data_IF_105610921155
#
_entry.id   IF_105610921155
#
_cell.length_a   1.000
_cell.length_b   1.000
_cell.length_c   1.000
_cell.angle_alpha   90.00
_cell.angle_beta   90.00
_cell.angle_gamma   90.00
#
_symmetry.space_group_name_H-M   'P 1'
#
loop_
_entity.id
_entity.type
_entity.pdbx_description
1 polymer ?
#
# COMPACT_ATOMS: atom_id res chain seq x y z
N UNK A 1 9.10 6.78 45.58
CA UNK A 1 7.77 7.63 45.66
C UNK A 1 7.52 7.75 43.89
N UNK A 2 7.61 7.60 43.15
CA UNK A 2 7.70 8.37 41.69
C UNK A 2 7.20 9.09 41.90
N UNK A 3 7.36 10.68 42.14
CA UNK A 3 6.98 11.78 41.43
C UNK A 3 6.16 12.21 40.37
N UNK A 4 4.77 12.28 40.65
CA UNK A 4 3.18 12.39 39.92
C UNK A 4 3.67 13.77 39.12
N UNK A 5 4.19 13.30 37.73
CA UNK A 5 4.63 14.75 37.14
C UNK A 5 3.30 15.63 36.53
N UNK A 6 1.99 15.29 37.14
CA UNK A 6 0.81 15.97 36.73
C UNK A 6 0.10 14.78 35.44
N UNK A 7 0.55 13.39 35.43
CA UNK A 7 -0.31 12.44 34.63
C UNK A 7 -1.61 12.10 35.33
N UNK A 8 -2.65 12.01 34.66
CA UNK A 8 -3.88 11.93 34.67
C UNK A 8 -4.65 10.15 34.14
N UNK A 9 -4.98 9.43 35.25
CA UNK A 9 -6.06 8.72 34.35
C UNK A 9 -7.27 9.00 33.20
N UNK A 10 -7.39 8.61 32.16
CA UNK A 10 -8.22 8.87 32.02
C UNK A 10 -9.13 8.02 31.23
N UNK A 11 -10.89 7.51 30.96
CA UNK A 11 -11.01 6.87 30.12
C UNK A 11 -11.70 7.26 29.06
N UNK A 12 -11.55 6.53 27.97
CA UNK A 12 -12.77 7.26 26.43
C UNK A 12 -13.70 6.02 26.27
N UNK A 13 -14.36 6.08 25.59
CA UNK A 13 -15.71 4.97 25.34
C UNK A 13 -15.25 5.12 23.75
N UNK A 14 -14.85 4.01 23.50
CA UNK A 14 -15.01 3.52 22.48
C UNK A 14 -16.16 3.12 21.52
N UNK A 15 -17.34 2.30 22.67
CA UNK A 15 -18.20 1.37 21.99
C UNK A 15 -19.25 1.96 20.77
N UNK A 16 -18.98 3.80 20.15
CA UNK A 16 -19.84 3.81 19.43
C UNK A 16 -19.17 3.55 18.16
N UNK A 17 -17.45 3.35 17.61
CA UNK A 17 -16.57 2.81 16.90
C UNK A 17 -16.91 1.72 16.69
N UNK A 18 -16.79 0.76 17.97
CA UNK A 18 -16.55 -0.67 18.07
C UNK A 18 -17.83 -1.30 16.80
N UNK A 19 -18.66 -0.59 17.51
CA UNK A 19 -19.74 -1.04 16.98
C UNK A 19 -20.13 -0.61 15.36
N UNK A 20 -19.64 0.01 14.68
CA UNK A 20 -19.36 0.56 13.19
C UNK A 20 -18.23 -0.52 12.68
N UNK A 21 -17.53 -0.55 13.81
CA UNK A 21 -15.96 -1.93 13.18
C UNK A 21 -16.60 -3.44 13.32
N UNK A 22 -17.77 -3.71 13.55
CA UNK A 22 -18.42 -4.52 14.00
C UNK A 22 -17.43 -6.14 13.47
N UNK A 23 -17.32 -6.01 12.06
CA UNK A 23 -16.84 -7.12 11.50
C UNK A 23 -15.32 -7.40 11.67
N UNK A 24 -14.56 -6.16 12.69
CA UNK A 24 -13.46 -6.11 12.53
C UNK A 24 -13.12 -6.91 14.03
N UNK A 25 -11.72 -7.51 13.53
CA UNK A 25 -11.40 -8.62 15.18
C UNK A 25 -10.86 -8.13 16.23
N UNK A 26 -10.16 -7.15 16.34
CA UNK A 26 -9.26 -5.61 17.28
C UNK A 26 -9.16 -4.63 16.26
N UNK A 27 -10.53 -3.63 16.48
CA UNK A 27 -11.02 -2.43 16.08
C UNK A 27 -9.69 -1.62 16.48
N UNK A 28 -9.74 -1.60 17.94
CA UNK A 28 -9.14 -0.78 19.06
C UNK A 28 -7.47 -0.67 19.03
N UNK A 29 -7.26 -1.59 18.56
CA UNK A 29 -5.66 -1.53 17.69
C UNK A 29 -5.23 -0.58 16.80
N UNK A 30 -6.22 -0.27 15.59
CA UNK A 30 -6.25 1.04 14.86
C UNK A 30 -6.01 2.41 15.38
N UNK A 31 -6.82 2.37 16.78
CA UNK A 31 -7.02 3.85 17.61
C UNK A 31 -5.63 3.91 18.23
N UNK A 32 -5.20 2.76 19.19
CA UNK A 32 -3.43 3.28 19.44
C UNK A 32 -2.38 3.05 18.06
N UNK A 33 -2.93 2.69 16.92
CA UNK A 33 -1.83 2.92 16.25
C UNK A 33 -1.90 4.56 15.41
N UNK A 34 -2.90 4.89 15.97
CA UNK A 34 -3.12 6.20 15.25
C UNK A 34 -2.79 7.11 16.69
N UNK A 35 -2.68 7.35 17.75
CA UNK A 35 -2.30 7.60 19.06
C UNK A 35 -1.02 7.81 19.07
N UNK A 36 -0.01 6.79 18.57
CA UNK A 36 1.36 6.75 18.71
C UNK A 36 1.78 7.24 17.49
N UNK A 37 1.14 7.35 16.50
CA UNK A 37 1.47 8.39 15.33
C UNK A 37 1.41 9.81 15.54
N UNK A 38 0.49 10.01 16.24
CA UNK A 38 0.23 11.39 16.57
C UNK A 38 1.08 11.38 17.64
N UNK A 39 1.47 11.42 18.70
CA UNK A 39 2.01 11.68 19.87
C UNK A 39 3.79 10.86 20.17
N UNK A 40 3.72 10.34 19.15
CA UNK A 40 5.55 9.51 19.21
C UNK A 40 5.45 8.49 19.88
N UNK A 41 6.19 7.74 19.37
CA UNK A 41 6.31 6.36 20.41
C UNK A 41 6.82 6.64 22.02
N UNK A 42 8.17 8.03 21.78
CA UNK A 42 8.82 8.31 22.82
C UNK A 42 8.25 8.16 23.96
N UNK A 43 7.55 9.36 23.56
CA UNK A 43 5.94 10.02 24.79
C UNK A 43 5.72 8.68 25.52
N UNK A 44 5.33 7.64 25.20
CA UNK A 44 5.43 6.54 25.93
C UNK A 44 6.56 5.66 26.70
N UNK A 45 7.33 5.82 26.41
CA UNK A 45 8.11 4.75 26.78
C UNK A 45 9.43 5.34 27.74
N UNK A 46 9.49 6.70 27.69
CA UNK A 46 10.33 7.65 28.36
C UNK A 46 9.39 8.17 29.48
N UNK A 47 10.20 8.76 30.65
CA UNK A 47 9.51 9.48 31.52
C UNK A 47 8.84 10.85 30.92
N UNK A 48 7.91 11.40 31.71
CA UNK A 48 7.40 10.70 32.38
C UNK A 48 6.31 9.71 32.08
N UNK A 49 6.37 8.08 33.48
CA UNK A 49 5.73 7.30 32.63
C UNK A 49 4.23 7.37 31.90
N UNK A 50 4.16 7.05 30.57
CA UNK A 50 2.94 6.73 30.06
C UNK A 50 2.25 4.99 30.02
N UNK A 51 0.92 5.31 30.60
CA UNK A 51 0.46 3.93 29.78
C UNK A 51 -1.02 4.03 29.16
N UNK A 52 -0.87 2.91 28.05
CA UNK A 52 -1.85 2.94 27.07
C UNK A 52 -2.59 1.61 27.08
N UNK A 53 -3.74 1.55 27.01
CA UNK A 53 -4.59 0.02 27.10
C UNK A 53 -5.96 0.07 26.59
N UNK A 54 -6.24 -0.43 25.65
CA UNK A 54 -7.31 -0.62 25.05
C UNK A 54 -8.23 -1.96 24.33
N UNK A 55 -9.22 -1.71 25.07
CA UNK A 55 -10.54 -3.02 24.76
C UNK A 55 -11.22 -2.50 23.62
N UNK A 56 -11.85 -3.42 23.16
CA UNK A 56 -12.71 -3.23 22.01
C UNK A 56 -13.84 -2.07 22.43
N UNK A 57 -14.11 -1.62 23.54
CA UNK A 57 -15.29 -0.54 24.07
C UNK A 57 -14.61 0.42 24.72
N UNK A 58 -13.29 0.59 25.29
CA UNK A 58 -12.69 1.29 26.42
C UNK A 58 -10.89 1.53 26.29
N UNK A 59 -10.75 3.07 26.03
CA UNK A 59 -9.18 3.35 25.93
C UNK A 59 -8.94 3.69 27.44
N UNK A 60 -8.02 3.13 27.84
CA UNK A 60 -7.23 3.56 29.17
C UNK A 60 -5.90 4.21 28.80
N UNK A 61 -5.92 5.28 29.51
CA UNK A 61 -4.63 6.33 29.09
C UNK A 61 -4.26 6.77 30.23
N UNK A 62 -2.97 6.78 31.08
CA UNK A 62 -2.67 7.86 32.22
C UNK A 62 -0.90 8.28 30.85
N UNK A 63 -1.27 9.55 31.57
CA UNK A 63 -0.09 10.57 30.74
C UNK A 63 -0.71 11.75 31.07
N UNK A 64 0.61 12.84 31.40
CA UNK A 64 0.45 14.18 31.45
C UNK A 64 -0.92 15.15 30.27
N UNK A 65 -1.36 16.34 30.91
CA UNK A 65 -2.37 16.56 29.98
C UNK A 65 -2.26 16.86 28.63
N UNK A 66 -1.01 17.84 28.27
CA UNK A 66 -0.47 17.60 26.70
C UNK A 66 -1.33 16.99 25.84
N UNK A 67 -0.38 15.50 26.28
CA UNK A 67 -0.76 14.00 25.52
C UNK A 67 -1.89 13.96 25.93
N UNK A 68 -2.82 14.06 26.40
CA UNK A 68 -4.22 13.49 27.00
C UNK A 68 -4.91 14.15 25.77
N UNK A 69 -4.53 15.55 25.50
CA UNK A 69 -5.23 16.42 24.57
C UNK A 69 -5.13 15.97 23.12
N UNK A 70 -4.11 15.36 22.88
CA UNK A 70 -3.91 14.77 21.13
C UNK A 70 -4.28 13.32 21.40
N UNK A 71 -4.17 12.30 22.42
CA UNK A 71 -5.40 11.65 22.72
C UNK A 71 -6.54 11.71 22.47
N UNK A 72 -7.27 12.30 23.15
CA UNK A 72 -8.63 13.10 22.84
C UNK A 72 -9.05 13.38 21.47
N UNK A 73 -8.47 14.34 20.81
CA UNK A 73 -8.66 14.55 19.29
C UNK A 73 -8.31 13.41 18.80
N UNK A 74 -7.46 12.68 18.91
CA UNK A 74 -7.72 10.96 17.61
C UNK A 74 -9.13 10.28 17.90
N UNK A 75 -9.01 10.47 19.32
CA UNK A 75 -10.52 9.11 19.47
C UNK A 75 -12.12 10.02 19.00
N UNK A 76 -11.71 11.49 19.04
CA UNK A 76 -13.30 11.93 18.78
C UNK A 76 -13.48 12.09 17.55
N UNK A 77 -12.19 12.30 16.61
CA UNK A 77 -12.35 11.52 15.23
C UNK A 77 -12.80 10.04 15.05
N UNK A 78 -12.39 9.47 16.17
CA UNK A 78 -13.23 7.68 15.90
C UNK A 78 -14.40 7.56 16.00
N UNK A 79 -14.63 8.10 17.36
CA UNK A 79 -16.23 8.36 17.84
C UNK A 79 -17.02 9.10 16.86
N UNK A 80 -17.06 9.77 16.26
CA UNK A 80 -17.97 11.14 14.91
C UNK A 80 -18.31 10.16 14.29
N UNK A 81 -19.86 10.34 14.42
CA UNK A 81 -21.01 9.66 13.78
C UNK A 81 -20.27 10.22 12.11
N UNK A 82 -20.14 11.42 11.70
CA UNK A 82 -20.12 12.38 10.13
C UNK A 82 -18.53 11.43 9.43
N UNK A 83 -17.82 10.83 10.41
CA UNK A 83 -16.88 10.15 9.76
C UNK A 83 -16.87 8.89 9.57
N UNK A 84 -18.09 8.25 10.08
CA UNK A 84 -18.47 6.93 9.62
C UNK A 84 -18.01 5.73 8.80
N UNK A 85 -18.26 6.60 7.29
CA UNK A 85 -17.82 5.83 6.32
C UNK A 85 -16.91 6.82 5.32
N UNK A 86 -15.84 6.06 4.76
CA UNK A 86 -15.00 6.45 4.49
C UNK A 86 -15.14 5.93 2.80
N UNK A 87 -15.07 6.95 1.66
CA UNK A 87 -14.97 6.50 0.09
C UNK A 87 -13.80 7.14 -0.22
N UNK A 88 -13.15 5.97 -0.82
CA UNK A 88 -11.84 6.18 -1.01
C UNK A 88 -11.59 5.92 -3.21
N UNK A 89 -11.09 6.09 -3.79
CA UNK A 89 -10.89 6.41 -4.97
C UNK A 89 -9.78 6.11 -5.49
N UNK A 90 -8.90 5.05 -6.14
CA UNK A 90 -7.52 4.80 -5.40
C UNK A 90 -6.87 3.94 -6.65
N UNK A 91 -6.07 5.35 -7.43
CA UNK A 91 -5.79 4.85 -8.99
C UNK A 91 -4.52 4.69 -9.06
N UNK A 92 -4.01 3.41 -9.53
CA UNK A 92 -2.02 3.35 -9.53
C UNK A 92 -2.14 3.17 -11.28
N UNK A 93 -1.13 4.21 -11.76
CA UNK A 93 -0.26 4.57 -12.72
C UNK A 93 1.03 3.55 -12.94
N UNK A 94 1.13 3.35 -13.87
CA UNK A 94 2.91 2.78 -14.44
C UNK A 94 2.83 3.79 -15.72
N UNK A 95 4.18 4.93 -15.74
CA UNK A 95 4.76 5.73 -16.86
C UNK A 95 5.41 5.25 -16.94
N UNK A 96 6.26 5.15 -18.26
CA UNK A 96 7.61 4.57 -18.85
C UNK A 96 8.51 6.04 -18.94
N UNK A 97 7.93 7.25 -19.20
CA UNK A 97 8.90 8.18 -19.41
C UNK A 97 8.43 9.08 -18.21
N UNK A 98 8.67 9.69 -17.35
CA UNK A 98 8.34 10.82 -16.26
C UNK A 98 8.25 12.28 -16.68
N UNK A 99 8.61 12.18 -17.85
CA UNK A 99 8.19 13.88 -18.42
C UNK A 99 6.69 14.67 -18.19
N UNK A 100 5.80 13.49 -18.38
CA UNK A 100 4.39 13.97 -17.64
C UNK A 100 4.43 14.90 -16.58
N UNK A 101 5.73 15.20 -15.84
CA UNK A 101 5.53 16.39 -15.00
C UNK A 101 5.64 17.89 -15.32
N UNK A 102 6.17 17.73 -16.97
CA UNK A 102 6.33 19.29 -17.34
C UNK A 102 5.02 19.70 -17.62
N UNK A 103 4.31 18.70 -18.01
CA UNK A 103 3.02 19.19 -18.54
C UNK A 103 2.05 19.32 -17.52
N UNK A 104 2.05 18.73 -16.27
CA UNK A 104 1.08 18.86 -14.74
C UNK A 104 1.67 19.86 -14.13
N UNK A 105 3.02 20.51 -13.92
CA UNK A 105 3.97 20.89 -12.73
C UNK A 105 2.90 22.35 -12.11
N UNK A 106 2.01 23.11 -13.87
CA UNK A 106 2.08 24.50 -13.41
C UNK A 106 1.02 24.10 -12.33
N UNK A 107 -0.21 23.43 -12.42
CA UNK A 107 -1.17 22.95 -11.71
C UNK A 107 -1.00 22.11 -10.54
N UNK A 108 -0.11 21.68 -10.47
CA UNK A 108 0.32 20.87 -8.93
C UNK A 108 0.92 21.84 -7.70
N UNK A 109 0.21 21.66 -6.63
CA UNK A 109 0.14 22.25 -5.30
C UNK A 109 1.27 21.45 -4.86
N UNK A 110 2.17 21.54 -4.25
CA UNK A 110 3.93 20.68 -3.74
C UNK A 110 3.05 20.36 -2.05
N UNK A 111 3.22 19.03 -1.50
CA UNK A 111 2.76 18.12 -0.69
C UNK A 111 4.36 18.30 0.19
N UNK A 112 4.71 18.73 1.28
CA UNK A 112 5.67 18.07 2.05
C UNK A 112 6.46 16.35 2.28
N UNK A 113 7.13 15.95 1.39
CA UNK A 113 7.39 14.59 1.53
C UNK A 113 8.72 13.95 2.60
N UNK A 114 8.33 13.34 3.38
CA UNK A 114 9.96 12.80 4.02
C UNK A 114 10.54 11.48 2.95
N UNK A 115 10.03 10.64 2.94
CA UNK A 115 10.42 9.78 2.00
C UNK A 115 11.38 9.39 1.01
N UNK A 116 13.02 9.29 0.54
CA UNK A 116 13.54 9.95 -0.50
C UNK A 116 13.17 9.05 -1.98
N UNK A 117 12.92 10.27 -2.66
CA UNK A 117 12.79 10.00 -4.23
C UNK A 117 10.94 9.63 -4.80
N UNK A 118 10.41 10.26 -3.39
CA UNK A 118 9.09 10.75 -3.90
C UNK A 118 8.56 11.76 -3.77
N UNK A 119 7.60 12.18 -4.38
CA UNK A 119 6.88 13.38 -4.69
C UNK A 119 5.30 13.14 -4.35
N UNK A 120 5.07 14.65 -3.91
CA UNK A 120 3.25 14.70 -3.82
C UNK A 120 3.15 15.54 -3.71
N UNK A 121 1.55 16.03 -4.54
CA UNK A 121 1.14 17.32 -4.61
C UNK A 121 -0.41 17.18 -4.84
N UNK A 122 -1.08 18.05 -4.75
CA UNK A 122 -2.73 18.42 -4.39
C UNK A 122 -2.78 18.97 -5.71
N UNK A 123 -3.68 18.67 -5.76
CA UNK A 123 -4.79 19.11 -7.28
C UNK A 123 -5.90 19.31 -7.21
N UNK A 124 -7.14 20.05 -8.21
CA UNK A 124 -8.22 20.14 -8.67
C UNK A 124 -8.80 18.83 -9.32
N UNK A 125 -10.02 18.33 -8.07
CA UNK A 125 -10.54 17.23 -9.24
C UNK A 125 -10.84 17.09 -10.73
N UNK A 126 -10.62 18.51 -10.84
CA UNK A 126 -11.08 18.75 -12.51
C UNK A 126 -10.11 18.64 -12.97
N UNK A 127 -9.03 19.36 -12.48
CA UNK A 127 -7.88 19.19 -13.48
C UNK A 127 -6.69 17.44 -12.89
N UNK A 128 -7.33 16.97 -12.41
CA UNK A 128 -6.59 15.83 -12.24
C UNK A 128 -7.60 14.41 -13.23
N UNK A 129 -8.99 15.06 -13.45
CA UNK A 129 -9.70 13.64 -14.61
C UNK A 129 -9.30 14.70 -15.50
N UNK A 130 -8.65 15.83 -16.08
CA UNK A 130 -7.56 15.67 -17.53
C UNK A 130 -6.73 15.34 -17.47
N UNK A 131 -5.81 15.36 -16.31
CA UNK A 131 -4.97 14.65 -16.42
C UNK A 131 -4.37 13.40 -16.18
N UNK A 132 -5.17 12.56 -15.80
CA UNK A 132 -5.71 11.57 -15.51
C UNK A 132 -6.36 10.51 -17.11
N UNK A 133 -6.80 11.24 -17.96
CA UNK A 133 -7.67 11.11 -19.09
C UNK A 133 -6.39 11.64 -20.08
N UNK A 134 -5.48 12.52 -20.17
CA UNK A 134 -4.40 12.44 -20.72
C UNK A 134 -3.27 11.80 -21.04
N UNK A 135 -2.76 11.47 -19.57
CA UNK A 135 -2.10 10.11 -19.37
C UNK A 135 -2.45 8.80 -19.96
N UNK A 136 -3.86 7.96 -19.77
CA UNK A 136 -4.09 7.17 -20.10
C UNK A 136 -4.06 6.90 -21.56
N UNK A 137 -4.03 8.35 -22.57
CA UNK A 137 -4.09 7.99 -24.24
C UNK A 137 -2.32 7.98 -24.50
N UNK A 138 -1.48 8.16 -23.63
CA UNK A 138 -0.17 7.96 -23.80
C UNK A 138 0.54 5.91 -24.04
N UNK A 139 1.35 5.97 -24.85
CA UNK A 139 1.26 4.45 -24.96
C UNK A 139 2.08 3.66 -23.92
N UNK A 140 3.05 4.76 -23.50
CA UNK A 140 3.92 4.36 -22.21
C UNK A 140 3.10 4.16 -21.05
N UNK A 141 1.35 4.87 -21.05
CA UNK A 141 0.60 4.52 -19.83
C UNK A 141 0.10 3.28 -19.48
N UNK A 142 -0.03 2.86 -18.15
CA UNK A 142 -0.62 1.23 -18.09
C UNK A 142 -1.67 1.52 -16.30
N UNK A 143 -2.72 1.58 -17.09
CA UNK A 143 -3.84 1.95 -15.73
C UNK A 143 -3.56 0.34 -14.72
N UNK A 144 -3.44 0.37 -13.80
CA UNK A 144 -3.69 -0.87 -13.17
C UNK A 144 -5.14 -0.69 -11.88
N UNK A 145 -5.71 -1.69 -12.38
CA UNK A 145 -7.16 -1.58 -11.83
C UNK A 145 -6.79 -1.94 -10.35
N UNK A 146 -7.63 -0.84 -9.50
CA UNK A 146 -7.68 -1.16 -7.99
C UNK A 146 -9.23 -0.73 -8.03
N UNK A 147 -9.88 -1.77 -6.85
CA UNK A 147 -11.14 -1.07 -6.43
C UNK A 147 -11.37 0.21 -6.00
N UNK A 148 -12.30 0.75 -5.70
CA UNK A 148 -12.52 1.39 -4.81
C UNK A 148 -12.75 0.95 -3.89
N UNK A 149 -12.95 1.83 -2.40
CA UNK A 149 -12.88 1.10 -1.01
C UNK A 149 -13.51 1.91 -0.57
N UNK A 150 -14.75 1.62 0.11
CA UNK A 150 -15.83 1.78 1.12
C UNK A 150 -14.77 1.22 2.34
N UNK A 151 -14.41 2.19 3.30
CA UNK A 151 -14.06 2.04 4.78
C UNK A 151 -14.80 2.23 5.74
N UNK A 152 -14.64 1.74 6.97
CA UNK A 152 -14.76 2.52 8.08
C UNK A 152 -13.82 3.21 8.66
N UNK A 153 -14.04 4.33 9.54
CA UNK A 153 -13.01 5.48 9.62
C UNK A 153 -12.09 5.14 10.39
N UNK A 154 -10.72 5.10 9.98
CA UNK A 154 -9.58 4.65 10.79
C UNK A 154 -9.32 3.30 10.40
N UNK A 155 -10.28 2.56 10.10
CA UNK A 155 -9.62 1.14 9.67
C UNK A 155 -8.54 1.02 8.10
N UNK A 156 -8.04 0.01 8.08
CA UNK A 156 -7.31 0.05 7.56
C UNK A 156 -7.23 -0.99 5.64
N UNK A 157 -7.06 -1.20 4.81
CA UNK A 157 -7.30 -1.80 3.76
C UNK A 157 -6.26 -1.96 2.83
N UNK A 158 -5.85 -3.24 2.38
CA UNK A 158 -4.90 -3.74 2.19
C UNK A 158 -5.23 -4.27 0.44
N UNK A 159 -4.33 -4.14 -0.28
CA UNK A 159 -4.49 -4.22 -1.76
C UNK A 159 -3.12 -5.21 -2.29
N UNK A 160 -3.63 -6.33 -2.46
CA UNK A 160 -2.42 -6.88 -2.75
C UNK A 160 -2.42 -7.72 -4.43
N UNK A 161 -1.38 -7.65 -4.99
CA UNK A 161 -1.60 -8.01 -6.35
C UNK A 161 0.02 -9.03 -6.54
N UNK A 162 0.23 -9.75 -6.10
CA UNK A 162 1.04 -11.03 -6.33
C UNK A 162 1.32 -11.79 -6.57
N UNK A 163 2.74 -12.46 -7.72
CA UNK A 163 2.93 -13.39 -8.69
C UNK A 163 3.49 -14.67 -7.42
N UNK A 164 3.92 -15.23 -7.51
CA UNK A 164 4.26 -16.54 -7.35
C UNK A 164 5.33 -17.22 -8.53
N UNK A 165 6.83 -17.35 -8.38
CA UNK A 165 7.49 -17.42 -8.78
C UNK A 165 8.55 -18.34 -8.18
N UNK A 166 8.75 -19.57 -8.62
CA UNK A 166 9.15 -20.54 -8.23
C UNK A 166 10.62 -21.02 -8.84
N UNK A 167 11.52 -21.58 -8.01
CA UNK A 167 12.75 -21.59 -8.52
C UNK A 167 13.44 -22.79 -7.38
N UNK A 168 14.76 -23.65 -8.07
CA UNK A 168 15.38 -24.54 -7.51
C UNK A 168 16.36 -23.52 -6.50
N UNK A 169 15.88 -23.66 -5.08
CA UNK A 169 16.74 -23.06 -4.01
C UNK A 169 18.03 -23.81 -3.29
N UNK A 170 17.86 -25.28 -3.09
CA UNK A 170 18.99 -26.22 -2.82
C UNK A 170 18.63 -27.18 -3.46
N UNK A 171 19.86 -27.96 -3.01
CA UNK A 171 19.79 -29.55 -2.95
C UNK A 171 19.90 -30.23 -1.23
N UNK A 172 19.77 -31.20 -1.49
CA UNK A 172 19.40 -31.91 -0.11
C UNK A 172 19.55 -33.30 -0.41
N UNK A 173 20.45 -34.29 0.66
CA UNK A 173 20.34 -35.53 0.79
C UNK A 173 18.62 -36.27 0.45
N UNK A 174 18.92 -37.47 -0.29
CA UNK A 174 17.93 -38.28 -0.36
C UNK A 174 17.62 -38.78 1.37
N UNK A 175 16.74 -39.33 1.40
CA UNK A 175 16.11 -40.14 2.64
C UNK A 175 16.07 -41.60 2.64
N UNK A 176 15.65 -41.86 1.60
CA UNK A 176 15.77 -43.07 1.28
C UNK A 176 15.88 -43.26 -0.04
N UNK A 177 16.79 -44.76 -0.43
CA UNK A 177 17.33 -45.37 -1.45
C UNK A 177 18.82 -45.57 -2.11
N UNK A 178 19.30 -45.87 -2.76
CA UNK A 178 20.75 -45.86 -3.32
C UNK A 178 21.42 -44.55 -3.74
N UNK A 179 22.19 -44.09 -2.74
CA UNK A 179 22.70 -42.46 -3.03
C UNK A 179 22.14 -41.51 -3.81
N UNK A 180 22.24 -40.65 -4.05
CA UNK A 180 21.85 -39.16 -4.69
C UNK A 180 21.07 -38.29 -3.85
N UNK A 181 21.24 -37.14 -4.54
CA UNK A 181 20.73 -35.74 -4.01
C UNK A 181 19.09 -35.38 -4.88
N UNK A 182 18.69 -34.38 -3.65
CA UNK A 182 17.05 -33.90 -4.49
C UNK A 182 17.00 -32.41 -5.00
N UNK A 183 16.61 -32.29 -5.56
CA UNK A 183 16.20 -30.65 -5.98
C UNK A 183 15.43 -29.92 -4.77
N UNK A 184 15.46 -29.27 -3.99
CA UNK A 184 14.98 -28.56 -2.88
C UNK A 184 14.42 -27.28 -3.90
N UNK A 185 13.03 -27.34 -4.63
CA UNK A 185 12.01 -26.55 -4.65
C UNK A 185 11.72 -25.16 -3.63
N UNK A 186 11.61 -23.98 -4.10
CA UNK A 186 11.21 -22.94 -3.27
C UNK A 186 10.16 -21.58 -4.23
N UNK A 187 9.03 -20.78 -3.45
CA UNK A 187 8.42 -20.39 -3.54
C UNK A 187 9.17 -18.69 -3.59
N UNK A 188 8.85 -17.66 -4.11
CA UNK A 188 8.89 -16.55 -3.71
C UNK A 188 7.63 -16.03 -4.46
N UNK A 189 7.30 -14.53 -3.66
CA UNK A 189 6.36 -13.88 -4.16
C UNK A 189 6.78 -11.85 -4.81
N UNK A 190 6.41 -11.98 -6.07
CA UNK A 190 6.67 -10.55 -6.69
C UNK A 190 5.35 -9.50 -7.05
N UNK A 191 5.73 -8.72 -7.04
CA UNK A 191 4.57 -7.85 -7.31
C UNK A 191 4.05 -6.69 -6.43
N UNK A 192 3.11 -6.12 -5.84
CA UNK A 192 2.85 -4.99 -4.99
C UNK A 192 1.75 -5.21 -3.67
N UNK A 193 1.76 -4.44 -2.58
CA UNK A 193 1.18 -4.65 -1.60
C UNK A 193 0.91 -2.87 -1.34
N UNK A 194 -0.42 -2.47 -1.24
CA UNK A 194 -1.13 -1.11 -0.95
C UNK A 194 -2.21 -1.40 0.32
N UNK A 195 -0.91 -0.61 1.09
CA UNK A 195 -2.09 -0.42 2.19
C UNK A 195 -2.43 0.80 2.18
N UNK A 196 -4.01 1.01 2.81
CA UNK A 196 -4.07 2.83 3.45
C UNK A 196 -4.90 2.39 4.48
N UNK A 197 -4.83 3.27 5.50
CA UNK A 197 -5.41 4.01 6.60
C UNK A 197 -5.69 4.70 6.76
N UNK A 198 -7.28 5.58 6.24
CA UNK A 198 -7.82 6.85 6.29
C UNK A 198 -8.21 6.94 8.03
N UNK A 199 -8.26 8.39 8.20
CA UNK A 199 -9.20 8.89 9.14
C UNK A 199 -9.25 10.62 9.07
N UNK A 200 -10.65 10.79 8.75
CA UNK A 200 -11.44 11.96 8.69
C UNK A 200 -10.89 12.51 10.02
N UNK A 201 -10.90 14.20 9.57
CA UNK A 201 -11.32 15.07 10.29
C UNK A 201 -12.20 15.19 10.97
N UNK A 202 -12.80 16.14 12.25
CA UNK A 202 -14.26 15.93 12.76
C UNK A 202 -15.03 17.10 12.59
N UNK A 203 -14.38 17.63 11.36
CA UNK A 203 -15.23 18.50 10.55
C UNK A 203 -15.76 18.04 8.90
N UNK A 204 -14.87 16.81 9.10
CA UNK A 204 -14.89 16.19 7.58
C UNK A 204 -14.29 16.98 6.47
N UNK A 205 -13.93 17.95 6.39
CA UNK A 205 -13.07 18.98 5.52
C UNK A 205 -12.18 18.63 4.84
N UNK A 206 -10.79 17.56 6.07
CA UNK A 206 -9.82 16.83 5.75
C UNK A 206 -9.72 15.62 5.68
N UNK A 207 -9.05 15.00 4.90
CA UNK A 207 -8.63 13.64 5.06
C UNK A 207 -7.23 13.40 5.22
N UNK A 208 -7.17 12.28 6.28
CA UNK A 208 -5.55 12.01 6.71
C UNK A 208 -5.05 10.44 6.27
N UNK A 209 -4.25 10.09 5.88
CA UNK A 209 -4.36 8.77 5.33
C UNK A 209 -2.62 8.15 5.19
N UNK A 210 -2.79 7.20 5.88
CA UNK A 210 -1.38 6.74 6.53
C UNK A 210 -1.48 5.36 4.78
N UNK A 211 -0.29 5.52 4.11
CA UNK A 211 0.28 5.05 2.72
C UNK A 211 1.16 3.89 3.07
N UNK A 212 1.02 2.66 3.05
CA UNK A 212 1.89 1.95 2.83
C UNK A 212 2.15 1.07 1.70
N UNK A 213 2.68 1.37 0.96
CA UNK A 213 3.11 0.50 -0.42
C UNK A 213 4.73 -0.23 -0.12
N UNK A 214 4.16 -1.73 -0.75
CA UNK A 214 5.25 -1.85 -0.83
C UNK A 214 5.60 -2.89 -2.49
N UNK A 215 6.61 -2.74 -3.42
CA UNK A 215 7.13 -3.61 -4.40
C UNK A 215 7.75 -3.93 -4.35
N UNK A 216 7.96 -5.40 -4.47
CA UNK A 216 9.58 -6.46 -4.75
C UNK A 216 9.25 -7.46 -6.31
N UNK A 217 9.89 -7.41 -6.68
CA UNK A 217 10.26 -7.65 -8.10
C UNK A 217 11.30 -8.68 -8.09
N UNK A 218 11.63 -10.08 -8.56
CA UNK A 218 12.44 -10.55 -9.07
C UNK A 218 13.31 -10.46 -10.40
N UNK A 219 14.44 -9.42 -10.33
CA UNK A 219 15.25 -9.22 -11.55
C UNK A 219 15.68 -10.56 -12.49
N UNK A 220 16.27 -11.29 -11.68
CA UNK A 220 16.81 -12.49 -12.02
C UNK A 220 17.07 -13.54 -11.25
N UNK A 221 16.80 -14.83 -11.80
CA UNK A 221 17.44 -16.17 -11.36
C UNK A 221 18.80 -16.47 -11.69
N UNK A 222 19.79 -16.19 -10.63
CA UNK A 222 21.38 -16.21 -10.91
C UNK A 222 21.62 -17.83 -10.47
N UNK A 223 21.95 -19.05 -12.00
CA UNK A 223 22.18 -20.19 -12.03
C UNK A 223 23.62 -20.39 -10.94
N UNK A 224 23.50 -21.22 -10.40
CA UNK A 224 24.59 -21.68 -9.83
C UNK A 224 24.79 -23.43 -9.88
N UNK A 225 25.97 -23.48 -10.30
CA UNK A 225 25.96 -24.66 -10.30
C UNK A 225 26.92 -25.31 -8.99
N UNK A 226 26.48 -26.28 -8.12
CA UNK A 226 27.02 -27.00 -7.35
C UNK A 226 27.57 -28.14 -7.75
N UNK A 227 28.71 -28.54 -7.30
CA UNK A 227 29.24 -29.96 -7.69
C UNK A 227 28.75 -30.73 -6.61
N UNK A 228 28.67 -31.94 -6.28
CA UNK A 228 28.00 -32.84 -5.05
C UNK A 228 29.37 -33.82 -5.17
N UNK A 229 29.65 -33.89 -3.62
CA UNK A 229 30.47 -35.21 -3.22
C UNK A 229 30.42 -36.62 -4.32
N UNK A 230 31.17 -36.97 -5.14
CA UNK A 230 31.11 -38.08 -6.04
C UNK A 230 30.48 -39.37 -5.35
N UNK A 231 29.60 -40.03 -6.03
CA UNK A 231 29.45 -41.16 -5.24
C UNK A 231 29.68 -42.23 -6.67
N UNK A 232 29.69 -43.37 -6.07
CA UNK A 232 31.02 -43.98 -7.56
C UNK A 232 29.52 -44.69 -8.11
N UNK A 233 30.19 -44.46 -9.39
CA UNK A 233 29.10 -44.23 -10.90
C UNK A 233 28.38 -43.20 -11.21
N UNK A 234 28.41 -41.82 -9.82
CA UNK A 234 27.42 -40.80 -10.41
C UNK A 234 28.13 -39.63 -10.31
N UNK A 235 28.55 -39.01 -11.24
CA UNK A 235 28.92 -37.47 -11.54
C UNK A 235 27.75 -36.53 -11.19
N UNK A 236 27.60 -35.92 -10.27
CA UNK A 236 26.49 -34.93 -9.92
C UNK A 236 26.54 -33.68 -10.01
N UNK A 237 26.56 -32.89 -11.31
CA UNK A 237 26.39 -31.16 -11.16
C UNK A 237 24.69 -30.73 -10.92
N UNK A 238 24.32 -30.43 -9.84
CA UNK A 238 22.99 -29.94 -9.51
C UNK A 238 23.09 -28.44 -9.97
N UNK A 239 22.17 -27.66 -10.71
CA UNK A 239 22.15 -26.79 -10.89
C UNK A 239 21.05 -26.30 -10.02
N UNK A 240 21.24 -24.82 -9.09
CA UNK A 240 20.08 -24.05 -7.91
C UNK A 240 20.08 -23.14 -8.73
N UNK A 241 19.07 -21.95 -8.15
CA UNK A 241 18.85 -20.89 -8.26
C UNK A 241 19.58 -19.85 -7.18
N UNK A 242 19.82 -18.24 -7.61
CA UNK A 242 20.02 -17.29 -6.25
C UNK A 242 18.69 -16.86 -7.11
N UNK A 243 17.78 -16.31 -6.19
CA UNK A 243 16.93 -14.78 -6.98
C UNK A 243 17.95 -13.72 -6.51
N UNK A 244 17.83 -12.77 -7.33
CA UNK A 244 18.28 -11.37 -7.27
C UNK A 244 16.65 -10.87 -7.65
N UNK A 245 16.87 -9.66 -6.13
CA UNK A 245 15.38 -9.10 -5.98
C UNK A 245 15.98 -7.41 -6.03
N UNK A 246 14.71 -6.75 -6.33
CA UNK A 246 14.67 -5.39 -5.74
C UNK A 246 13.10 -5.01 -5.13
N UNK A 247 13.39 -3.98 -4.16
CA UNK A 247 12.19 -4.09 -3.51
C UNK A 247 12.35 -2.06 -3.26
N UNK A 248 11.01 -2.24 -3.00
CA UNK A 248 10.85 -0.23 -2.82
C UNK A 248 9.09 -0.64 -1.72
N UNK A 249 10.00 0.71 -0.43
CA UNK A 249 8.70 0.71 0.04
C UNK A 249 8.49 2.22 0.50
N UNK A 250 7.08 2.62 0.56
CA UNK A 250 6.96 3.44 0.93
C UNK A 250 6.23 3.67 1.93
N UNK A 251 6.24 4.41 3.00
CA UNK A 251 5.60 4.70 4.41
C UNK A 251 5.49 6.18 4.65
N UNK A 252 4.27 6.69 4.06
CA UNK A 252 4.28 7.88 4.29
C UNK A 252 2.54 8.34 4.80
N UNK A 253 2.66 9.56 5.78
CA UNK A 253 1.03 10.18 6.19
C UNK A 253 1.19 11.21 5.34
N UNK A 254 0.06 11.87 4.94
CA UNK A 254 -0.56 12.85 3.74
C UNK A 254 -1.84 13.11 4.40
N UNK A 255 -2.07 14.37 4.22
CA UNK A 255 -3.28 15.27 4.96
C UNK A 255 -3.58 16.43 3.81
N UNK A 256 -4.80 16.11 3.43
CA UNK A 256 -5.34 17.43 2.48
C UNK A 256 -7.17 18.10 2.23
N UNK A 257 -7.29 18.70 1.74
CA UNK A 257 -8.85 19.05 2.19
C UNK A 257 -9.60 17.69 1.00
N UNK A 258 -10.71 17.55 1.47
CA UNK A 258 -11.54 16.62 0.87
C UNK A 258 -11.66 16.87 -0.71
N UNK A 259 -12.38 17.99 -1.53
CA UNK A 259 -12.16 18.95 -2.57
C UNK A 259 -11.09 18.76 -3.70
N UNK A 260 -9.75 18.15 -2.93
CA UNK A 260 -9.08 18.07 -3.88
C UNK A 260 -8.15 16.42 -3.73
N UNK A 261 -7.53 16.26 -5.06
CA UNK A 261 -7.03 15.18 -4.98
C UNK A 261 -5.66 14.92 -4.61
N UNK A 262 -5.10 13.92 -3.76
CA UNK A 262 -3.49 13.53 -3.66
C UNK A 262 -3.11 12.73 -4.56
N UNK A 263 -2.04 13.10 -5.32
CA UNK A 263 -1.05 12.69 -6.78
C UNK A 263 0.18 12.34 -5.86
N UNK A 264 0.56 11.15 -5.83
CA UNK A 264 2.15 10.52 -5.21
C UNK A 264 2.50 10.32 -6.19
N UNK A 265 3.90 10.36 -6.74
CA UNK A 265 4.66 10.00 -7.37
C UNK A 265 5.85 9.20 -6.72
N UNK A 266 5.80 8.09 -6.79
CA UNK A 266 6.58 7.05 -6.27
C UNK A 266 8.37 6.53 -6.55
N UNK A 267 8.49 7.88 -7.56
CA UNK A 267 9.61 7.49 -8.54
C UNK A 267 9.40 6.29 -9.57
N UNK A 268 10.52 6.05 -10.12
CA UNK A 268 10.78 5.31 -11.17
C UNK A 268 11.17 3.96 -10.52
N UNK A 269 10.53 3.00 -10.18
CA UNK A 269 9.98 1.49 -9.25
C UNK A 269 9.85 0.47 -10.46
N UNK A 270 10.46 -0.71 -10.02
CA UNK A 270 9.95 -1.74 -10.50
C UNK A 270 8.16 -1.48 -10.88
N UNK A 271 8.08 -2.11 -12.68
CA UNK A 271 7.31 -2.28 -12.90
C UNK A 271 6.53 -3.22 -12.12
N UNK A 272 4.54 -2.58 -11.36
CA UNK A 272 4.32 -3.19 -10.38
C UNK A 272 3.51 -4.82 -10.80
N UNK A 273 3.54 -4.59 -12.33
CA UNK A 273 3.19 -5.64 -13.16
C UNK A 273 3.82 -6.92 -13.59
N UNK A 274 5.36 -6.72 -13.12
CA UNK A 274 5.66 -7.69 -13.70
C UNK A 274 6.29 -7.74 -14.77
N UNK A 275 7.35 -7.92 -15.86
CA UNK A 275 7.14 -8.19 -16.99
C UNK A 275 6.18 -8.71 -18.12
N UNK A 276 5.93 -8.36 -18.96
CA UNK A 276 4.98 -8.96 -20.19
C UNK A 276 5.31 -10.53 -20.31
N UNK A 277 4.39 -11.61 -20.81
CA UNK A 277 4.99 -12.80 -21.35
C UNK A 277 5.56 -12.47 -23.01
N UNK A 278 6.63 -12.66 -22.76
CA UNK A 278 7.98 -12.22 -24.08
C UNK A 278 6.84 -13.07 -24.90
N UNK A 279 6.33 -11.14 -25.99
CA UNK A 279 6.25 -11.34 -27.05
C UNK A 279 7.50 -11.94 -28.19
N UNK A 280 7.31 -13.06 -28.85
CA UNK A 280 8.36 -13.63 -29.89
C UNK A 280 9.08 -12.74 -30.06
N UNK A 281 9.71 -11.63 -30.01
CA UNK A 281 11.29 -11.01 -31.16
C UNK A 281 12.23 -11.65 -30.47
N UNK A 282 13.18 -12.01 -31.26
CA UNK A 282 14.71 -12.41 -30.57
C UNK A 282 15.49 -11.55 -30.93
N UNK A 283 15.51 -10.75 -29.68
CA UNK A 283 16.42 -9.28 -29.25
C UNK A 283 17.30 -9.89 -28.30
N UNK A 284 18.56 -10.26 -28.31
CA UNK A 284 19.32 -10.63 -27.38
C UNK A 284 19.86 -9.45 -26.04
N UNK A 285 18.98 -8.81 -25.96
CA UNK A 285 19.04 -7.86 -25.04
C UNK A 285 18.15 -7.91 -23.95
N UNK A 286 19.12 -8.52 -22.19
CA UNK A 286 18.86 -9.18 -21.55
C UNK A 286 17.22 -8.66 -21.06
N UNK A 287 16.45 -9.54 -20.80
CA UNK A 287 15.04 -9.32 -20.05
C UNK A 287 15.56 -8.83 -18.76
N UNK A 288 15.27 -7.58 -18.82
CA UNK A 288 15.72 -6.83 -17.86
C UNK A 288 14.34 -6.33 -16.58
N UNK A 289 14.16 -6.03 -15.88
CA UNK A 289 12.78 -5.96 -15.11
C UNK A 289 12.40 -4.47 -15.84
N UNK A 290 11.06 -4.32 -16.22
CA UNK A 290 10.71 -2.83 -16.91
C UNK A 290 10.41 -2.31 -15.42
N UNK A 291 11.24 -0.79 -15.39
CA UNK A 291 10.87 0.00 -14.80
C UNK A 291 9.74 1.45 -15.38
N UNK A 292 8.79 1.85 -14.42
CA UNK A 292 8.10 2.93 -14.66
C UNK A 292 8.07 4.30 -13.67
N UNK A 293 7.62 5.15 -13.75
CA UNK A 293 7.20 6.13 -12.93
C UNK A 293 5.83 5.82 -12.20
N UNK A 294 5.40 4.97 -11.09
CA UNK A 294 4.32 4.60 -10.56
C UNK A 294 3.44 6.28 -10.02
N UNK A 295 2.25 6.25 -10.06
CA UNK A 295 2.00 7.10 -9.61
C UNK A 295 0.62 6.68 -9.10
N UNK A 296 0.29 7.28 -8.09
CA UNK A 296 -0.80 6.69 -7.21
C UNK A 296 -2.17 8.32 -7.17
N UNK A 297 -3.01 8.04 -7.28
CA UNK A 297 -4.51 8.97 -6.78
C UNK A 297 -4.92 8.80 -5.96
N UNK A 298 -5.62 9.56 -4.92
CA UNK A 298 -6.11 9.19 -4.02
C UNK A 298 -7.19 10.39 -3.82
N UNK A 299 -8.24 10.30 -4.47
CA UNK A 299 -9.69 11.28 -3.88
C UNK A 299 -10.83 10.70 -3.13
N UNK A 300 -10.97 11.20 -2.52
CA UNK A 300 -12.10 11.08 -1.41
C UNK A 300 -13.49 11.01 -1.98
N UNK A 301 -14.05 10.06 -1.88
CA UNK A 301 -15.84 10.15 -2.51
C UNK A 301 -16.76 10.69 -1.63
N UNK A 302 -17.23 11.44 -1.72
CA UNK A 302 -19.01 12.30 -1.08
C UNK A 302 -19.76 11.09 -0.39
N UNK A 303 -20.30 10.73 0.19
CA UNK A 303 -21.65 9.82 1.18
C UNK A 303 -22.53 9.94 -0.08
N UNK A 304 -22.66 10.65 -1.01
CA UNK A 304 -24.05 10.61 -2.14
C UNK A 304 -22.95 9.61 -3.33
N UNK A 305 -21.52 9.63 -3.54
CA UNK A 305 -21.44 8.81 -4.84
C UNK A 305 -20.90 7.67 -4.44
N UNK A 306 -20.94 7.24 -3.33
CA UNK A 306 -20.73 5.58 -2.71
C UNK A 306 -22.08 5.25 -3.18
N UNK A 307 -23.12 6.05 -3.03
CA UNK A 307 -24.67 4.95 -3.56
C UNK A 307 -24.21 4.95 -4.86
N UNK A 308 -23.80 5.47 -5.91
CA UNK A 308 -23.42 4.43 -7.20
C UNK A 308 -22.92 4.21 -7.56
N UNK A 309 -22.75 2.58 -8.20
CA UNK A 309 -21.67 1.82 -8.78
C UNK A 309 -21.46 2.96 -9.97
N UNK A 310 -19.66 3.53 -10.00
CA UNK A 310 -19.49 3.86 -10.98
C UNK A 310 -19.35 3.03 -12.46
N UNK A 311 -20.85 2.91 -13.16
CA UNK A 311 -20.70 2.76 -14.43
C UNK A 311 -19.81 3.38 -14.97
N UNK A 312 -18.47 3.36 -15.23
CA UNK A 312 -17.70 2.59 -16.44
C UNK A 312 -18.14 1.66 -17.36
N UNK A 313 -18.77 2.06 -18.32
CA UNK A 313 -18.74 2.01 -19.88
C UNK A 313 -18.74 0.40 -20.13
N UNK A 314 -20.21 -0.44 -20.00
CA UNK A 314 -20.31 -0.97 -20.61
C UNK A 314 -20.81 -0.14 -22.08
N UNK A 315 -20.28 -0.16 -23.15
CA UNK A 315 -20.39 0.34 -24.59
C UNK A 315 -20.19 -0.45 -25.49
N UNK A 316 -21.78 -1.39 -25.78
CA UNK A 316 -21.44 -1.75 -26.96
C UNK A 316 -20.92 -2.56 -27.88
N UNK A 317 -21.04 -3.98 -27.57
CA UNK A 317 -20.83 -5.38 -28.49
C UNK A 317 -22.62 -4.93 -29.30
N UNK A 318 -22.25 -4.08 -30.11
CA UNK A 318 -23.59 -4.01 -31.62
C UNK A 318 -23.28 -5.39 -32.46
N UNK A 319 -24.07 -6.66 -31.72
CA UNK A 319 -24.61 -7.39 -32.88
C UNK A 319 -25.32 -7.09 -33.92
N UNK A 320 -24.43 -7.01 -34.86
CA UNK A 320 -24.81 -6.57 -36.34
C UNK A 320 -25.29 -8.18 -36.89
N UNK A 321 -26.79 -8.29 -36.74
CA UNK A 321 -27.31 -9.60 -37.55
C UNK A 321 -27.77 -8.97 -39.12
N UNK A 322 -27.33 -9.53 -39.90
CA UNK A 322 -27.20 -9.13 -41.00
C UNK A 322 -27.87 -10.23 -41.28
N UNK A 323 -29.49 -9.77 -42.31
CA UNK A 323 -30.48 -10.36 -43.13
C UNK A 323 -30.07 -10.25 -44.30
N UNK A 324 -29.59 -11.86 -45.33
CA UNK A 324 -29.73 -12.08 -46.67
C UNK A 324 -28.88 -13.75 -46.42
#
# INVERSE_FOLDING_TARGET
MSATQGQRWVEYDLRPYASRAAGVEHPERTVVDWILRETGTDRWFTEPMGLMSASRGTLRVYHVPDVQRSVRSVVDRFVDPRGERIGLSVRLMTIGNPNWRSIALPRLRALAVRSPGVDAWLISKEDAAVLSAQLVKRIDCTELDVPDAELVNGQSRTIDRLRTRSYIRSVRPRDAGPSGYQAEPATLREGYSLQFSPLADIDSREMEVVVLCRIDQVERFVPVTVEMPPVPGVSSRVRIEVPQMSSWTLHERFRWPLEETLLVSCGVVASPRGDPPSSGLPLGLGSGAVRADALLWIECKTRDAVARPSESAARNGTTIRGRY
#
